data_IF_426297639223
#
_entry.id   IF_426297639223
#
_cell.length_a   1.000
_cell.length_b   1.000
_cell.length_c   1.000
_cell.angle_alpha   90.00
_cell.angle_beta   90.00
_cell.angle_gamma   90.00
#
_symmetry.space_group_name_H-M   'P 1'
#
loop_
_entity.id
_entity.type
_entity.pdbx_description
1 polymer ?
#
# COMPACT_ATOMS: atom_id res chain seq x y z
N UNK A 1 -16.62 12.30 -2.28
CA UNK A 1 -15.54 13.39 -2.98
C UNK A 1 -14.04 12.25 -3.54
N UNK A 2 -14.49 12.15 -5.00
CA UNK A 2 -12.85 11.18 -5.21
C UNK A 2 -12.10 11.30 -4.62
N UNK A 3 -11.48 10.49 -3.96
CA UNK A 3 -9.96 10.20 -3.41
C UNK A 3 -8.54 10.64 -4.54
N UNK A 4 -7.93 11.56 -4.32
CA UNK A 4 -7.45 12.11 -5.24
C UNK A 4 -6.45 11.45 -4.91
N UNK A 5 -5.46 11.30 -6.73
CA UNK A 5 -5.10 10.49 -6.72
C UNK A 5 -3.65 10.28 -5.82
N UNK A 6 -3.10 11.48 -5.58
CA UNK A 6 -2.27 12.43 -4.38
C UNK A 6 -2.23 11.35 -3.57
N UNK A 7 -3.58 11.42 -3.05
CA UNK A 7 -3.92 10.37 -1.47
C UNK A 7 -3.36 9.23 -1.64
N UNK A 8 -4.11 8.11 -2.49
CA UNK A 8 -4.10 6.87 -2.83
C UNK A 8 -2.78 6.67 -2.99
N UNK A 9 -1.68 7.58 -3.44
CA UNK A 9 -0.35 7.11 -3.29
C UNK A 9 0.44 7.39 -2.07
N UNK A 10 -0.19 8.66 -1.36
CA UNK A 10 0.31 8.41 0.13
C UNK A 10 0.08 7.24 1.00
N UNK A 11 -1.15 6.37 0.78
CA UNK A 11 -1.85 5.46 1.82
C UNK A 11 -0.65 4.64 0.90
N UNK A 12 -0.28 4.15 0.12
CA UNK A 12 0.43 3.30 -0.63
C UNK A 12 1.98 3.10 0.25
N UNK A 13 2.32 4.58 -0.13
CA UNK A 13 3.98 4.57 0.47
C UNK A 13 3.95 4.87 1.95
N UNK A 14 3.02 5.44 2.65
CA UNK A 14 2.72 4.77 4.21
C UNK A 14 2.59 3.68 4.72
N UNK A 15 2.00 2.45 4.07
CA UNK A 15 1.58 1.07 4.10
C UNK A 15 3.14 0.41 3.90
N UNK A 16 3.81 1.12 2.81
CA UNK A 16 5.46 0.39 2.53
C UNK A 16 6.39 0.91 4.34
N UNK A 17 6.39 2.14 4.18
CA UNK A 17 6.66 2.67 5.17
C UNK A 17 6.86 2.41 6.73
N UNK A 18 5.83 1.96 7.19
CA UNK A 18 5.16 0.87 8.28
C UNK A 18 5.53 -0.19 8.06
N UNK A 19 5.80 -0.87 7.47
CA UNK A 19 6.44 -2.23 6.94
C UNK A 19 7.43 -2.14 7.08
N UNK A 20 8.54 -1.35 7.05
CA UNK A 20 9.88 -0.98 6.88
C UNK A 20 10.20 -0.59 8.10
N UNK A 21 10.04 0.29 8.84
CA UNK A 21 9.27 0.46 10.71
C UNK A 21 9.47 -0.95 11.47
N UNK A 22 8.32 -1.71 11.40
CA UNK A 22 7.56 -2.94 11.47
C UNK A 22 8.59 -4.20 11.64
N UNK A 23 9.01 -4.14 10.64
CA UNK A 23 10.02 -5.34 9.95
C UNK A 23 11.15 -4.96 10.69
N UNK A 24 11.89 -3.76 10.85
CA UNK A 24 12.88 -3.55 11.40
C UNK A 24 12.97 -3.35 13.36
N UNK A 25 11.53 -3.19 13.52
CA UNK A 25 11.96 -2.90 15.21
C UNK A 25 11.77 -4.50 15.62
N UNK A 26 11.46 -5.52 14.78
CA UNK A 26 11.13 -6.31 15.28
C UNK A 26 12.07 -7.42 15.29
N UNK A 27 12.76 -7.39 14.24
CA UNK A 27 14.62 -7.73 13.85
C UNK A 27 15.18 -6.83 15.42
N UNK A 28 15.02 -6.03 15.77
CA UNK A 28 15.79 -5.45 16.79
C UNK A 28 15.17 -5.62 18.34
N UNK A 29 14.16 -6.00 18.07
CA UNK A 29 13.25 -6.91 19.32
C UNK A 29 14.17 -8.26 20.02
N UNK A 30 14.16 -9.04 18.25
CA UNK A 30 14.79 -10.39 18.58
C UNK A 30 16.31 -10.63 18.84
N UNK A 31 17.33 -9.14 18.14
CA UNK A 31 18.51 -9.30 18.33
C UNK A 31 18.70 -8.88 20.03
N UNK A 32 17.62 -8.64 20.80
CA UNK A 32 17.54 -8.32 22.14
C UNK A 32 18.44 -6.44 22.01
N UNK A 33 18.08 -5.66 21.86
CA UNK A 33 18.98 -4.39 21.47
C UNK A 33 18.50 -3.81 22.74
N UNK A 34 17.32 -3.71 23.00
CA UNK A 34 17.28 -3.13 24.45
C UNK A 34 17.96 -4.12 25.39
N UNK A 35 18.14 -4.97 25.57
CA UNK A 35 18.36 -6.03 26.93
C UNK A 35 17.32 -6.49 27.72
N UNK A 36 15.93 -6.51 27.18
CA UNK A 36 14.93 -7.13 28.01
C UNK A 36 14.17 -7.80 27.10
N UNK A 37 13.86 -8.51 26.16
CA UNK A 37 13.68 -8.94 25.53
C UNK A 37 13.44 -10.87 25.86
N UNK A 38 15.32 -10.75 26.11
CA UNK A 38 14.95 -12.23 26.92
C UNK A 38 15.41 -12.30 28.18
N UNK A 39 15.53 -13.35 29.08
CA UNK A 39 15.79 -13.41 30.33
C UNK A 39 17.51 -13.71 30.30
N UNK A 40 18.30 -13.10 30.69
CA UNK A 40 19.98 -13.82 30.86
C UNK A 40 20.55 -14.11 28.93
N UNK A 41 19.82 -13.07 27.69
CA UNK A 41 20.46 -13.41 26.78
C UNK A 41 20.00 -14.86 26.29
N UNK A 42 19.11 -15.14 26.97
CA UNK A 42 18.38 -17.20 26.12
C UNK A 42 17.54 -16.70 25.57
N UNK A 43 17.18 -16.66 24.09
CA UNK A 43 16.38 -16.62 23.35
C UNK A 43 15.35 -17.58 23.16
N UNK A 44 15.68 -18.87 24.61
CA UNK A 44 14.14 -19.63 24.79
C UNK A 44 13.55 -19.02 25.91
N UNK A 45 13.74 -17.70 26.70
CA UNK A 45 13.39 -17.56 27.52
C UNK A 45 12.90 -16.40 27.35
N UNK A 46 11.36 -15.86 26.10
CA UNK A 46 11.00 -14.66 26.11
C UNK A 46 10.47 -13.75 27.31
N UNK A 47 10.51 -12.68 27.79
CA UNK A 47 9.83 -12.01 28.84
C UNK A 47 8.46 -11.57 28.27
N UNK A 48 8.05 -10.52 29.40
CA UNK A 48 6.71 -10.06 29.07
C UNK A 48 6.45 -8.80 27.72
N UNK A 49 8.06 -8.16 28.25
CA UNK A 49 7.87 -7.10 26.63
C UNK A 49 7.73 -7.21 26.21
N UNK A 50 9.15 -8.49 25.71
CA UNK A 50 9.18 -9.41 24.05
C UNK A 50 7.47 -9.50 23.65
N UNK A 51 6.62 -10.16 24.42
CA UNK A 51 5.02 -10.64 23.65
C UNK A 51 4.25 -9.49 23.40
N UNK A 52 4.47 -8.34 24.26
CA UNK A 52 3.82 -7.46 24.30
C UNK A 52 4.20 -6.47 23.05
N UNK A 53 5.62 -6.25 22.74
CA UNK A 53 6.18 -5.92 21.34
C UNK A 53 5.78 -6.32 20.40
N UNK A 54 5.41 -7.75 20.44
CA UNK A 54 5.64 -8.31 18.97
C UNK A 54 4.35 -8.47 18.91
N UNK A 55 3.30 -8.77 19.97
CA UNK A 55 2.06 -8.22 18.95
C UNK A 55 1.73 -7.30 18.60
N UNK A 56 2.20 -5.94 19.68
CA UNK A 56 2.23 -5.12 19.12
C UNK A 56 2.54 -4.31 17.51
N UNK A 57 3.28 -5.02 17.10
CA UNK A 57 4.14 -5.02 16.34
C UNK A 57 3.81 -5.80 14.52
N UNK A 58 3.00 -6.78 15.03
CA UNK A 58 2.25 -8.04 14.61
C UNK A 58 0.96 -6.90 13.90
N UNK A 59 0.36 -6.56 15.23
CA UNK A 59 -1.15 -6.14 14.94
C UNK A 59 -1.05 -4.69 13.87
N UNK A 60 -0.13 -4.11 14.52
CA UNK A 60 0.22 -2.87 13.76
C UNK A 60 0.62 -2.81 12.20
N UNK A 61 1.57 -3.98 11.88
CA UNK A 61 2.22 -4.05 10.34
C UNK A 61 0.85 -4.75 9.85
N UNK A 62 -0.50 -5.51 10.16
CA UNK A 62 -1.52 -5.83 9.60
C UNK A 62 -2.36 -4.78 9.21
N UNK A 63 -2.43 -3.96 10.41
CA UNK A 63 -2.97 -2.79 9.86
C UNK A 63 -2.60 -1.71 8.63
N UNK A 64 -0.83 -1.81 8.62
CA UNK A 64 -0.02 -1.21 7.50
C UNK A 64 0.02 -1.31 6.09
N UNK A 65 -0.34 -3.08 6.49
CA UNK A 65 -1.00 -4.07 5.08
C UNK A 65 -2.29 -3.75 4.89
N UNK A 66 -3.66 -3.25 5.21
CA UNK A 66 -4.77 -3.08 5.27
C UNK A 66 -4.99 -1.47 4.56
N UNK A 67 -4.44 -1.24 5.31
CA UNK A 67 -3.90 0.65 4.37
C UNK A 67 -3.03 0.35 3.41
N UNK A 68 -2.22 -0.43 3.29
CA UNK A 68 -1.20 0.08 1.79
C UNK A 68 -2.57 -0.73 0.75
N UNK A 69 -3.11 -1.76 1.16
CA UNK A 69 -4.11 -2.63 -0.05
C UNK A 69 -5.30 -1.42 0.05
N UNK A 70 -6.07 -1.02 0.69
CA UNK A 70 -6.74 -0.32 0.04
C UNK A 70 -6.27 1.42 -0.56
N UNK A 71 -4.92 1.50 -0.41
CA UNK A 71 -4.43 2.71 -1.64
C UNK A 71 -4.02 1.93 -3.01
N UNK A 72 -4.13 0.70 -2.72
CA UNK A 72 -3.49 0.15 -4.11
C UNK A 72 -4.90 -0.20 -4.87
N UNK A 73 -5.88 -0.99 -4.42
CA UNK A 73 -7.21 -1.00 -5.01
C UNK A 73 -7.85 0.93 -5.46
N UNK A 74 -7.77 1.46 -4.63
CA UNK A 74 -8.19 2.90 -5.20
C UNK A 74 -7.15 3.57 -6.06
N UNK A 75 -5.89 3.24 -6.20
CA UNK A 75 -4.96 3.27 -7.40
C UNK A 75 -5.38 2.40 -8.97
N UNK A 76 -6.18 1.13 -8.64
CA UNK A 76 -6.84 0.17 -9.87
C UNK A 76 -7.77 0.95 -9.75
N UNK A 77 -8.83 1.20 -9.55
CA UNK A 77 -10.31 1.73 -10.03
C UNK A 77 -10.23 3.04 -11.06
N UNK A 78 -9.13 4.15 -10.24
CA UNK A 78 -8.45 4.57 -11.05
C UNK A 78 -7.93 4.76 -12.35
N UNK A 79 -7.43 3.93 -12.93
CA UNK A 79 -6.89 3.43 -13.71
C UNK A 79 -8.02 3.05 -15.08
N UNK A 80 -9.09 2.38 -14.21
CA UNK A 80 -10.02 1.97 -15.04
C UNK A 80 -10.70 3.38 -15.57
N UNK A 81 -11.16 4.03 -15.14
CA UNK A 81 -11.79 5.24 -15.76
C UNK A 81 -10.69 5.89 -16.53
N UNK A 82 -9.93 6.24 -16.57
CA UNK A 82 -8.84 6.47 -17.23
C UNK A 82 -8.82 5.97 -18.74
N UNK A 83 -9.32 5.37 -19.11
CA UNK A 83 -9.58 4.53 -20.45
C UNK A 83 -10.57 5.79 -21.00
N UNK A 84 -10.90 6.83 -21.22
CA UNK A 84 -11.35 6.95 -22.82
C UNK A 84 -11.74 6.23 -23.86
N UNK A 85 -13.42 5.82 -23.87
CA UNK A 85 -13.55 5.13 -25.28
C UNK A 85 -12.44 6.20 -26.15
N UNK A 86 -11.96 5.27 -27.10
CA UNK A 86 -11.63 6.12 -28.38
C UNK A 86 -12.63 6.50 -29.36
N UNK A 87 -13.18 7.68 -29.09
CA UNK A 87 -14.18 8.32 -29.94
C UNK A 87 -14.14 7.78 -31.64
N UNK A 88 -15.15 7.06 -31.89
CA UNK A 88 -15.41 6.32 -32.70
C UNK A 88 -14.88 7.45 -33.74
N UNK A 89 -13.87 7.33 -34.59
CA UNK A 89 -13.34 7.94 -36.07
C UNK A 89 -14.51 7.97 -37.00
N UNK A 90 -15.21 9.00 -37.12
CA UNK A 90 -16.15 9.42 -38.05
C UNK A 90 -16.01 8.88 -39.41
N UNK A 91 -17.15 7.95 -39.60
CA UNK A 91 -17.03 6.42 -41.05
C UNK A 91 -16.59 8.13 -42.12
N UNK A 92 -15.48 7.29 -43.24
CA UNK A 92 -15.02 7.98 -44.48
C UNK A 92 -16.28 8.24 -45.47
N UNK A 93 -17.24 7.83 -44.86
CA UNK A 93 -18.55 8.33 -45.58
C UNK A 93 -19.17 9.45 -45.45
N UNK A 94 -18.75 10.58 -44.65
CA UNK A 94 -18.86 11.94 -44.70
C UNK A 94 -17.81 12.91 -45.55
N UNK A 95 -16.93 12.04 -46.64
CA UNK A 95 -16.37 12.38 -47.84
C UNK A 95 -16.20 11.87 -49.04
N UNK A 96 -17.10 12.03 -49.61
CA UNK A 96 -17.86 12.13 -51.06
C UNK A 96 -18.46 13.10 -51.15
N UNK A 97 -18.06 13.60 -52.74
CA UNK A 97 -17.44 15.15 -53.34
C UNK A 97 -19.14 15.70 -53.13
N UNK A 98 -18.30 16.96 -53.53
CA UNK A 98 -19.24 18.09 -53.94
C UNK A 98 -18.97 18.25 -55.68
N UNK A 99 -20.15 16.91 -56.03
CA UNK A 99 -20.89 16.44 -57.46
C UNK A 99 -22.12 17.44 -57.51
N UNK A 100 -22.53 18.71 -56.48
CA UNK A 100 -23.27 19.54 -57.17
C UNK A 100 -23.16 20.72 -57.79
N UNK A 101 -22.94 20.19 -58.77
CA UNK A 101 -23.01 21.52 -60.45
C UNK A 101 -24.26 22.23 -59.53
#
# INVERSE_FOLDING_TARGET
MKLSRRVSWFLVAFGVWSWIVWITFVKNLWKDTSGLAFHHGDHGSPTAYFWIHLTLAVVSFLLGTAIAALGARSLRALRQESHPAVPARPAPDQALPEHQR
#
